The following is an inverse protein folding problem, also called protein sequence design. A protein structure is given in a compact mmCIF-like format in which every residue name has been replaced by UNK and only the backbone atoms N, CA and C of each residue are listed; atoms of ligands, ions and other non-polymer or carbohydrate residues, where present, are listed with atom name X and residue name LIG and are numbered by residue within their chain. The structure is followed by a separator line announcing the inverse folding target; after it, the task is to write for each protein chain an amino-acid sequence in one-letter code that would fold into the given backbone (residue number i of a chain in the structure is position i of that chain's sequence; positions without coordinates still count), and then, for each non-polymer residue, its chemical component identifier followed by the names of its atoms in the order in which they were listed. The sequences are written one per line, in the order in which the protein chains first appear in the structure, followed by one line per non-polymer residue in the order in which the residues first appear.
data_IF_420430304609
#
_entry.id   IF_420430304609
#
_cell.length_a   1.000
_cell.length_b   1.000
_cell.length_c   1.000
_cell.angle_alpha   90.00
_cell.angle_beta   90.00
_cell.angle_gamma   90.00
#
_symmetry.space_group_name_H-M   'P 1'
#
loop_
_entity.id
_entity.type
_entity.pdbx_description
1 polymer ?
#
# COMPACT_ATOMS: atom_id res chain seq x y z
N UNK A 1 16.77 6.14 -16.69
CA UNK A 1 16.39 5.84 -15.30
C UNK A 1 17.58 6.69 -14.73
N UNK A 2 17.50 7.49 -13.40
CA UNK A 2 18.32 7.93 -12.57
C UNK A 2 18.16 6.87 -11.59
N UNK A 3 19.02 6.30 -10.98
CA UNK A 3 19.13 5.50 -9.36
C UNK A 3 18.67 6.44 -8.48
N UNK A 4 17.92 6.47 -7.77
CA UNK A 4 17.73 7.30 -6.93
C UNK A 4 18.37 6.44 -5.11
N UNK A 5 19.61 7.19 -5.63
CA UNK A 5 20.40 6.35 -4.22
C UNK A 5 19.49 6.40 -2.30
N UNK A 6 19.44 5.43 -2.22
CA UNK A 6 18.34 5.75 -1.22
C UNK A 6 19.01 5.67 0.02
N UNK A 7 20.54 6.44 0.13
CA UNK A 7 20.68 7.32 1.23
C UNK A 7 21.39 8.74 1.07
N UNK A 8 20.48 9.29 -0.22
CA UNK A 8 20.14 10.53 -0.49
C UNK A 8 19.45 11.40 0.16
N UNK A 9 19.67 12.03 1.40
CA UNK A 9 18.40 12.51 1.72
C UNK A 9 18.01 13.44 0.69
N UNK A 10 16.75 13.11 0.07
CA UNK A 10 15.19 13.69 -0.37
C UNK A 10 15.12 15.34 0.25
N UNK A 11 15.46 16.22 -0.40
CA UNK A 11 15.05 17.84 -0.34
C UNK A 11 13.63 17.64 -0.17
N UNK A 12 12.89 17.45 0.66
CA UNK A 12 11.45 17.46 0.65
C UNK A 12 11.05 18.50 1.29
N UNK A 13 12.02 20.08 1.20
CA UNK A 13 11.15 21.08 0.64
C UNK A 13 10.80 21.26 -0.81
N UNK A 14 11.04 20.49 -1.00
CA UNK A 14 10.85 20.83 -2.62
C UNK A 14 9.21 19.80 -3.04
N UNK A 15 8.89 18.96 -2.37
CA UNK A 15 7.68 18.25 -2.85
C UNK A 15 6.73 19.40 -1.96
N UNK A 16 5.91 19.62 -2.56
CA UNK A 16 4.49 20.71 -2.38
C UNK A 16 3.58 18.89 -1.08
N UNK A 17 2.76 20.04 -0.03
CA UNK A 17 1.51 19.27 0.38
C UNK A 17 1.87 18.03 0.66
N UNK A 18 0.65 16.98 0.60
CA UNK A 18 0.93 15.72 0.69
C UNK A 18 2.43 14.93 0.06
N UNK A 19 2.48 15.20 -0.78
CA UNK A 19 3.94 14.41 -1.24
C UNK A 19 4.99 14.70 -0.42
N UNK A 20 5.23 15.88 0.33
CA UNK A 20 6.27 15.60 1.83
C UNK A 20 5.63 14.75 3.08
N UNK A 21 4.72 14.51 3.07
CA UNK A 21 4.10 13.15 3.82
C UNK A 21 4.26 12.00 3.15
N UNK A 22 4.40 11.60 2.41
CA UNK A 22 4.71 9.83 1.50
C UNK A 22 5.76 9.63 1.73
N UNK A 23 6.51 10.25 3.12
CA UNK A 23 7.96 9.77 3.69
C UNK A 23 7.99 8.12 4.11
N UNK A 24 6.74 7.49 3.72
CA UNK A 24 6.64 5.98 4.16
C UNK A 24 7.41 5.44 2.65
N UNK A 25 7.99 6.12 1.43
CA UNK A 25 8.73 6.03 0.52
C UNK A 25 10.29 5.84 0.79
N UNK A 26 11.07 6.81 2.37
CA UNK A 26 11.62 6.92 1.91
C UNK A 26 12.24 6.38 3.47
N UNK A 27 11.80 5.59 3.75
CA UNK A 27 11.81 4.87 5.12
C UNK A 27 12.78 4.23 5.00
N UNK A 28 14.21 4.56 6.12
CA UNK A 28 15.61 3.76 5.76
C UNK A 28 15.30 2.36 5.49
N UNK A 29 15.71 1.65 5.05
CA UNK A 29 15.98 0.45 4.75
C UNK A 29 16.48 -0.57 6.03
N UNK A 30 16.36 -1.25 7.14
CA UNK A 30 16.55 -1.76 8.13
C UNK A 30 15.59 -3.29 8.46
N UNK A 31 16.08 -4.22 8.05
CA UNK A 31 15.57 -6.00 7.79
C UNK A 31 16.01 -5.95 9.57
N UNK A 32 14.99 -6.24 10.50
CA UNK A 32 14.45 -6.34 11.46
C UNK A 32 13.59 -7.19 12.42
N UNK A 33 13.39 -8.26 13.06
CA UNK A 33 12.64 -8.26 14.33
C UNK A 33 12.81 -7.79 15.59
N UNK A 34 11.86 -7.17 16.17
CA UNK A 34 11.77 -6.09 17.20
C UNK A 34 10.26 -6.59 18.16
N UNK A 35 10.33 -6.99 19.46
CA UNK A 35 9.11 -6.43 20.28
C UNK A 35 9.18 -4.71 20.33
N UNK A 36 7.32 -4.24 20.28
CA UNK A 36 7.96 -2.59 20.63
C UNK A 36 7.08 -2.65 22.05
N UNK A 37 6.70 -1.25 22.52
CA UNK A 37 6.86 -1.03 24.12
C UNK A 37 5.38 -1.50 24.62
N UNK A 38 4.08 -1.59 22.78
CA UNK A 38 2.86 -2.23 22.76
C UNK A 38 2.60 -3.65 22.78
N UNK A 39 4.04 -4.37 23.36
CA UNK A 39 4.16 -5.99 23.04
C UNK A 39 4.05 -6.27 21.61
N UNK A 40 3.58 -5.66 20.56
CA UNK A 40 3.72 -5.81 19.50
C UNK A 40 4.97 -6.34 18.71
N UNK A 41 4.80 -7.77 17.98
CA UNK A 41 5.92 -7.78 17.39
C UNK A 41 6.19 -7.25 16.14
N UNK A 42 7.03 -6.78 15.61
CA UNK A 42 7.50 -5.93 14.65
C UNK A 42 8.38 -6.53 13.59
N UNK A 43 8.11 -7.17 12.16
CA UNK A 43 8.71 -7.48 11.59
C UNK A 43 9.16 -5.99 10.56
N UNK A 44 9.74 -5.71 10.05
CA UNK A 44 10.28 -4.44 9.24
C UNK A 44 11.11 -5.22 8.35
N UNK A 45 11.11 -4.53 6.84
CA UNK A 45 11.72 -4.52 5.69
C UNK A 45 11.69 -6.37 5.06
N UNK A 46 10.51 -6.80 5.37
CA UNK A 46 10.42 -8.79 5.05
C UNK A 46 10.29 -8.45 3.16
N UNK A 47 11.16 -9.61 2.75
CA UNK A 47 11.49 -9.68 1.59
C UNK A 47 10.25 -10.61 1.21
N UNK A 48 9.63 -10.68 0.16
CA UNK A 48 8.88 -11.28 -0.46
C UNK A 48 8.94 -11.60 -1.74
N UNK A 49 9.13 -12.65 -2.49
CA UNK A 49 9.61 -12.88 -3.78
C UNK A 49 8.23 -12.90 -4.76
N UNK A 50 8.04 -12.00 -5.78
CA UNK A 50 7.12 -12.72 -6.60
C UNK A 50 7.04 -13.58 -7.66
N UNK A 51 6.42 -14.28 -8.28
CA UNK A 51 6.20 -15.21 -9.31
C UNK A 51 7.13 -15.18 -10.22
N UNK A 52 7.64 -13.97 -10.87
CA UNK A 52 8.12 -13.74 -11.82
C UNK A 52 10.06 -13.42 -11.64
N UNK A 53 9.91 -13.47 -10.20
CA UNK A 53 11.01 -13.24 -9.37
C UNK A 53 11.55 -11.62 -9.02
N UNK A 54 10.55 -11.00 -8.99
CA UNK A 54 10.98 -9.43 -8.59
C UNK A 54 11.12 -9.52 -7.26
N UNK A 55 11.41 -9.03 -5.73
CA UNK A 55 11.54 -8.57 -4.69
C UNK A 55 10.49 -7.42 -4.35
N UNK A 56 9.92 -7.78 -3.34
CA UNK A 56 8.94 -6.57 -2.88
C UNK A 56 8.87 -6.80 -1.52
N UNK A 57 8.42 -5.58 -0.59
CA UNK A 57 9.21 -5.70 1.09
C UNK A 57 7.78 -5.21 1.41
N UNK A 58 7.64 -5.53 2.97
CA UNK A 58 6.65 -5.76 3.48
C UNK A 58 7.24 -5.18 5.28
N UNK A 59 5.87 -4.34 6.31
CA UNK A 59 6.37 -4.60 7.27
C UNK A 59 5.13 -5.48 7.92
N UNK A 60 5.50 -6.55 8.77
CA UNK A 60 4.53 -6.89 9.46
C UNK A 60 4.42 -6.90 11.21
N UNK A 61 2.88 -6.76 11.61
CA UNK A 61 2.56 -6.27 13.22
C UNK A 61 1.90 -7.57 13.37
N UNK A 62 2.52 -8.08 14.54
CA UNK A 62 1.29 -8.95 15.18
C UNK A 62 1.35 -8.73 16.70
N UNK A 63 0.49 -9.71 17.33
CA UNK A 63 0.86 -9.95 18.66
C UNK A 63 1.69 -11.23 18.90
N UNK A 64 2.14 -10.69 20.13
CA UNK A 64 2.97 -12.22 20.60
C UNK A 64 2.29 -13.41 21.29
N UNK A 65 2.01 -14.17 20.53
CA UNK A 65 1.11 -15.25 20.72
C UNK A 65 1.75 -16.69 20.07
N UNK A 66 1.28 -17.84 20.91
CA UNK A 66 1.87 -19.08 20.25
C UNK A 66 0.50 -19.66 19.23
N UNK A 67 -0.21 -18.91 19.41
CA UNK A 67 -1.92 -19.43 18.78
C UNK A 67 -1.63 -18.74 17.10
N UNK A 68 -1.93 -19.45 16.34
CA UNK A 68 -2.15 -19.07 14.68
C UNK A 68 -3.08 -17.95 14.29
N UNK A 69 -2.52 -17.37 13.93
CA UNK A 69 -3.80 -16.22 13.94
C UNK A 69 -4.20 -15.33 12.46
N UNK A 70 -5.49 -14.41 12.31
CA UNK A 70 -5.90 -14.51 10.91
C UNK A 70 -4.82 -13.06 10.91
N UNK A 71 -4.51 -12.73 9.01
CA UNK A 71 -4.28 -11.38 9.16
C UNK A 71 -4.78 -10.50 8.14
N UNK A 72 -4.40 -9.44 8.14
CA UNK A 72 -5.25 -7.96 7.33
C UNK A 72 -4.39 -7.28 6.81
N UNK A 73 -4.20 -7.95 5.22
CA UNK A 73 -3.30 -6.78 4.02
C UNK A 73 -3.44 -5.31 4.19
N UNK A 74 -2.42 -4.50 3.66
CA UNK A 74 -2.77 -3.34 3.38
C UNK A 74 -2.02 -3.13 2.33
N UNK A 75 -2.06 -3.08 1.51
CA UNK A 75 -1.70 -2.89 -0.22
C UNK A 75 -1.99 -1.26 -0.89
N UNK A 76 -0.42 -1.18 0.16
CA UNK A 76 -0.96 0.54 -0.54
C UNK A 76 0.81 1.12 -1.28
N UNK A 77 0.61 1.99 -1.93
CA UNK A 77 1.24 3.39 -2.74
C UNK A 77 2.03 4.21 -1.63
N UNK A 78 1.18 4.56 -0.73
CA UNK A 78 1.60 5.33 0.78
C UNK A 78 3.02 5.11 1.01
N UNK A 79 3.16 3.76 0.73
CA UNK A 79 4.36 3.12 1.44
C UNK A 79 3.92 2.18 2.80
N UNK A 80 4.70 1.53 3.08
CA UNK A 80 4.33 0.53 4.04
C UNK A 80 4.50 1.09 5.48
N UNK A 81 5.00 1.86 6.03
CA UNK A 81 5.44 2.63 7.54
C UNK A 81 5.51 4.59 7.39
N UNK A 82 4.35 4.75 8.71
CA UNK A 82 4.34 6.29 9.00
C UNK A 82 5.94 6.98 8.31
N UNK A 83 6.25 7.86 8.09
CA UNK A 83 7.67 8.81 8.25
C UNK A 83 8.14 8.58 9.69
N UNK A 84 9.09 9.80 9.71
CA UNK A 84 9.65 10.56 11.07
C UNK A 84 9.09 11.97 11.14
N UNK A 85 8.41 12.25 10.36
CA UNK A 85 7.38 13.90 10.38
C UNK A 85 6.36 13.93 10.98
N UNK A 86 5.52 14.81 10.58
CA UNK A 86 3.80 14.75 10.77
C UNK A 86 3.56 13.80 10.22
N UNK A 87 2.51 12.80 10.54
CA UNK A 87 1.75 11.93 10.02
C UNK A 87 0.73 12.21 9.40
N UNK A 88 0.29 12.11 7.72
CA UNK A 88 -0.68 12.45 7.10
C UNK A 88 -1.90 12.57 7.71
N UNK A 89 -2.25 11.75 9.40
CA UNK A 89 -3.37 12.00 9.48
C UNK A 89 -3.82 13.15 10.76
N UNK A 90 -2.20 13.45 11.05
CA UNK A 90 -2.34 14.75 11.26
C UNK A 90 -2.08 16.17 10.70
N UNK A 91 -2.06 16.13 9.68
CA UNK A 91 -2.23 16.79 8.37
C UNK A 91 -3.73 16.93 7.93
N UNK A 92 -4.57 15.87 7.95
CA UNK A 92 -6.11 15.81 7.54
C UNK A 92 -6.70 16.03 9.05
N UNK A 93 -6.02 16.59 9.88
CA UNK A 93 -6.66 17.18 11.30
C UNK A 93 -7.08 16.44 12.35
N UNK A 94 -6.57 14.95 12.35
CA UNK A 94 -7.14 13.85 13.24
C UNK A 94 -5.88 13.99 14.08
N UNK A 95 -6.84 14.31 15.63
CA UNK A 95 -6.12 14.54 16.90
C UNK A 95 -4.82 13.51 17.41
N UNK A 96 -3.71 14.18 18.04
CA UNK A 96 -2.77 13.05 18.33
C UNK A 96 -3.33 11.86 19.08
N UNK A 97 -2.68 10.59 18.72
CA UNK A 97 -2.91 9.48 20.31
C UNK A 97 -4.51 9.39 19.75
N UNK A 98 -4.93 9.46 18.33
CA UNK A 98 -6.49 9.04 17.80
C UNK A 98 -5.93 7.43 17.41
N UNK A 99 -4.97 7.27 16.56
CA UNK A 99 -4.11 6.21 16.35
C UNK A 99 -3.00 5.72 16.76
N UNK A 100 -2.26 4.32 16.51
CA UNK A 100 -1.16 4.11 17.00
C UNK A 100 -0.42 4.89 16.01
N UNK A 101 1.21 4.88 16.62
CA UNK A 101 2.20 5.22 15.67
C UNK A 101 2.93 4.19 14.60
N UNK A 102 2.27 3.10 14.78
CA UNK A 102 2.38 2.47 13.86
C UNK A 102 1.92 2.73 12.67
N UNK A 103 -0.25 3.41 12.48
CA UNK A 103 -0.57 3.35 11.40
C UNK A 103 -0.19 4.28 10.69
N UNK A 104 -0.52 3.59 9.49
CA UNK A 104 -0.38 3.98 7.96
C UNK A 104 -1.77 5.15 7.91
N UNK A 105 -1.19 5.85 6.71
CA UNK A 105 -2.33 6.89 5.97
C UNK A 105 -3.56 5.49 5.42
N UNK A 106 -4.61 5.54 5.38
CA UNK A 106 -5.89 4.91 4.97
C UNK A 106 -5.59 3.30 5.39
N UNK A 107 -5.08 2.86 5.52
CA UNK A 107 -4.34 1.79 6.07
C UNK A 107 -5.18 1.06 7.92
N UNK A 108 -5.83 0.65 8.13
CA UNK A 108 -6.05 -0.75 9.09
C UNK A 108 -4.61 -0.46 10.30
N UNK A 109 -5.00 0.45 11.32
CA UNK A 109 -4.52 0.51 12.25
C UNK A 109 -3.59 -0.83 13.21
N UNK A 110 -2.37 -1.33 12.93
CA UNK A 110 -1.54 -2.25 13.97
C UNK A 110 -1.56 -1.93 14.86
N UNK A 111 -1.82 -0.92 16.08
CA UNK A 111 -2.23 -1.19 17.36
C UNK A 111 -3.04 -1.64 17.38
N UNK A 112 -4.74 -1.29 16.86
CA UNK A 112 -5.71 -1.66 16.88
C UNK A 112 -5.84 -2.81 16.92
N UNK A 113 -5.43 -3.55 15.47
CA UNK A 113 -5.99 -5.23 15.48
C UNK A 113 -4.86 -6.18 15.49
N UNK A 114 -3.82 -5.29 16.54
CA UNK A 114 -3.44 -6.74 16.94
C UNK A 114 -4.00 -6.69 18.58
N UNK A 115 -4.28 -5.83 18.57
CA UNK A 115 -5.14 -5.89 20.36
C UNK A 115 -6.19 -6.92 20.37
N UNK A 116 -6.91 -7.05 18.57
CA UNK A 116 -7.83 -8.02 18.96
C UNK A 116 -7.72 -9.44 17.88
N UNK A 117 -6.07 -9.63 18.01
CA UNK A 117 -6.07 -11.05 17.41
C UNK A 117 -5.89 -11.39 15.87
N UNK A 118 -5.07 -10.20 15.33
CA UNK A 118 -5.17 -10.08 13.89
C UNK A 118 -2.99 -9.40 13.82
N UNK A 119 -2.72 -9.84 13.04
CA UNK A 119 -1.79 -9.51 12.41
C UNK A 119 -2.19 -8.20 11.37
N UNK A 120 -1.32 -7.67 11.45
CA UNK A 120 -1.56 -6.45 9.98
C UNK A 120 0.08 -6.67 9.16
N UNK A 121 -0.05 -6.78 7.88
CA UNK A 121 0.72 -6.54 7.09
C UNK A 121 0.49 -5.46 6.25
N UNK A 122 1.46 -4.70 5.88
CA UNK A 122 1.64 -2.98 5.19
C UNK A 122 2.68 -3.44 4.08
N UNK A 123 2.29 -3.23 3.08
CA UNK A 123 2.76 -3.57 1.85
C UNK A 123 3.20 -2.62 0.88
N UNK A 124 4.25 -2.19 0.56
CA UNK A 124 4.82 -1.59 -0.37
C UNK A 124 4.73 -2.60 -1.64
N UNK A 125 3.70 -2.25 -2.80
CA UNK A 125 3.94 -2.73 -4.05
C UNK A 125 5.12 -2.72 -4.77
N UNK A 126 5.11 -3.39 -5.76
CA UNK A 126 6.03 -3.60 -7.04
C UNK A 126 6.39 -1.81 -7.33
N UNK A 127 7.80 -1.03 -7.44
CA UNK A 127 8.35 0.17 -7.62
C UNK A 127 7.84 1.17 -6.53
N UNK A 128 7.11 0.92 -5.60
CA UNK A 128 7.06 1.22 -3.93
C UNK A 128 8.35 1.01 -3.26
N UNK A 129 8.78 2.44 -2.34
CA UNK A 129 9.84 2.06 -1.40
C UNK A 129 11.11 1.83 -2.10
N UNK A 130 11.43 0.52 -1.15
CA UNK A 130 12.38 -0.31 -1.66
C UNK A 130 12.30 -1.58 -2.50
N UNK A 131 11.07 -1.79 -2.90
CA UNK A 131 10.30 -2.84 -3.87
C UNK A 131 10.72 -2.70 -5.47
N UNK A 132 11.49 -3.85 -5.67
CA UNK A 132 11.85 -3.88 -7.30
C UNK A 132 10.66 -3.48 -8.07
N UNK A 133 11.13 -3.66 -9.37
CA UNK A 133 10.19 -2.93 -10.34
C UNK A 133 9.52 -2.06 -10.51
N UNK A 134 8.38 -1.25 -11.51
CA UNK A 134 8.23 -0.29 -12.01
C UNK A 134 6.76 -0.42 -11.44
N UNK A 135 6.42 0.69 -10.56
CA UNK A 135 5.08 1.10 -10.33
C UNK A 135 3.79 0.62 -11.51
N UNK A 136 3.05 0.45 -11.54
CA UNK A 136 1.73 -0.30 -12.80
C UNK A 136 0.20 0.22 -11.95
N UNK A 137 -0.05 1.38 -11.53
CA UNK A 137 -0.98 1.43 -10.71
C UNK A 137 -2.26 1.10 -11.30
N UNK A 138 -2.84 -0.14 -10.07
CA UNK A 138 -4.09 -0.70 -10.54
C UNK A 138 -4.09 -1.56 -11.79
N UNK A 139 -2.91 -2.23 -12.13
CA UNK A 139 -2.87 -2.93 -13.09
C UNK A 139 -3.14 -4.21 -12.78
N UNK A 140 -2.80 -5.17 -13.67
CA UNK A 140 -2.87 -6.40 -13.82
C UNK A 140 -1.60 -7.30 -13.38
N UNK A 141 -0.85 -6.34 -13.42
CA UNK A 141 0.59 -6.59 -12.70
C UNK A 141 0.61 -6.54 -10.92
N UNK A 142 -0.04 -5.93 -10.86
CA UNK A 142 -0.24 -5.43 -9.17
C UNK A 142 -1.65 -6.12 -8.41
N UNK A 143 -2.30 -7.04 -9.54
CA UNK A 143 -3.05 -7.54 -8.71
C UNK A 143 -2.60 -8.87 -8.60
N UNK A 144 -1.92 -9.34 -9.54
CA UNK A 144 -1.02 -10.73 -9.49
C UNK A 144 0.08 -10.71 -8.10
N UNK A 145 0.48 -9.86 -8.02
CA UNK A 145 1.93 -9.05 -6.85
C UNK A 145 0.65 -9.19 -5.90
N UNK A 146 -0.45 -9.04 -5.58
CA UNK A 146 -0.96 -9.29 -4.86
C UNK A 146 -1.92 -10.64 -4.43
N UNK A 147 -2.14 -10.82 -5.61
CA UNK A 147 -2.38 -12.69 -5.47
C UNK A 147 -1.25 -13.06 -4.66
N UNK A 148 -0.14 -13.25 -5.07
CA UNK A 148 1.05 -13.93 -4.65
C UNK A 148 1.29 -13.66 -3.36
N UNK A 149 1.76 -12.30 -2.75
CA UNK A 149 1.64 -11.75 -1.59
C UNK A 149 0.63 -12.49 -0.16
N UNK A 150 -1.05 -12.50 -0.67
CA UNK A 150 -1.49 -13.33 0.12
C UNK A 150 -1.29 -14.48 0.20
N UNK A 151 -1.31 -15.62 -0.74
CA UNK A 151 -0.65 -17.11 -0.67
C UNK A 151 0.52 -16.92 -0.18
N UNK A 152 1.74 -16.19 0.00
CA UNK A 152 2.96 -16.46 0.47
C UNK A 152 2.74 -16.10 2.11
N UNK A 153 2.05 -14.71 2.58
CA UNK A 153 1.31 -14.76 3.63
C UNK A 153 1.08 -15.35 4.71
N UNK A 154 0.11 -16.37 3.63
CA UNK A 154 -1.26 -17.54 4.13
C UNK A 154 -0.03 -18.65 5.04
N UNK A 155 1.33 -18.89 4.49
CA UNK A 155 2.11 -19.72 4.73
C UNK A 155 3.10 -19.96 6.36
N UNK A 156 2.79 -18.44 6.59
CA UNK A 156 3.80 -17.88 7.91
C UNK A 156 3.10 -18.55 8.66
N UNK A 157 4.31 -19.34 9.93
CA UNK A 157 4.23 -20.32 10.71
C UNK A 157 3.20 -19.94 11.88
N UNK A 158 3.13 -18.38 12.17
CA UNK A 158 2.12 -18.18 12.79
C UNK A 158 0.30 -17.41 12.05
N UNK A 159 0.38 -17.61 11.15
CA UNK A 159 -0.80 -17.23 9.98
C UNK A 159 -1.45 -18.77 10.24
N UNK A 160 -3.23 -18.41 10.32
CA UNK A 160 -4.34 -19.61 10.34
C UNK A 160 -4.46 -19.80 8.68
N UNK A 161 -3.82 -18.76 7.81
CA UNK A 161 -4.68 -19.03 6.57
C UNK A 161 -5.74 -18.48 5.72
N UNK A 162 -5.95 -17.51 6.87
CA UNK A 162 -7.16 -16.78 6.81
C UNK A 162 -6.84 -15.22 6.54
N UNK A 163 -6.83 -14.59 5.31
CA UNK A 163 -5.99 -13.44 5.14
C UNK A 163 -7.39 -11.91 4.89
N UNK A 164 -8.07 -11.64 5.37
CA UNK A 164 -8.32 -9.87 5.00
C UNK A 164 -7.58 -8.93 4.55
N UNK A 165 -8.37 -8.05 3.74
CA UNK A 165 -8.06 -7.02 2.88
C UNK A 165 -8.69 -5.62 3.64
N UNK A 166 -7.84 -4.65 3.74
CA UNK A 166 -8.96 -3.32 4.28
C UNK A 166 -8.05 -2.53 3.97
N UNK A 167 -8.32 -1.12 3.83
CA UNK A 167 -8.03 0.36 3.72
C UNK A 167 -9.17 0.98 3.12
N UNK A 168 -8.76 2.37 2.47
CA UNK A 168 -9.30 3.23 1.99
C UNK A 168 -8.84 3.77 1.00
N UNK A 169 -9.78 4.29 -0.17
CA UNK A 169 -9.29 4.98 -1.10
C UNK A 169 -8.72 3.96 -2.13
N UNK A 170 -7.24 4.32 -2.53
CA UNK A 170 -6.02 4.05 -3.15
C UNK A 170 -6.04 2.57 -2.77
N UNK A 171 -6.00 2.23 -1.17
CA UNK A 171 -5.84 1.06 -0.65
C UNK A 171 -6.79 -0.04 -0.40
N UNK A 172 -7.59 0.26 -1.28
CA UNK A 172 -9.28 0.45 -1.01
C UNK A 172 -9.23 -0.37 -2.43
N UNK A 173 -8.95 0.48 -3.91
CA UNK A 173 -9.31 0.31 -5.10
C UNK A 173 -8.17 -1.15 -5.19
N UNK A 174 -7.41 -1.10 -4.87
CA UNK A 174 -6.18 -3.03 -4.87
C UNK A 174 -6.87 -3.80 -4.53
N UNK A 175 -7.80 -3.49 -3.54
CA UNK A 175 -8.32 -5.32 -2.74
C UNK A 175 -9.07 -5.65 -3.64
N UNK A 176 -10.26 -4.75 -4.59
CA UNK A 176 -10.99 -5.59 -5.76
C UNK A 176 -10.33 -5.61 -6.88
N UNK A 177 -9.17 -5.40 -6.90
CA UNK A 177 -8.62 -5.77 -8.35
C UNK A 177 -7.92 -7.36 -7.97
N UNK A 178 -7.69 -7.34 -6.83
CA UNK A 178 -6.70 -8.51 -6.35
C UNK A 178 -7.76 -9.48 -5.88
N UNK A 179 -8.85 -9.47 -5.22
CA UNK A 179 -9.89 -10.17 -5.02
C UNK A 179 -10.86 -10.95 -6.23
N UNK A 180 -10.44 -10.32 -7.62
CA UNK A 180 -10.98 -10.55 -8.80
C UNK A 180 -10.32 -11.51 -8.85
N UNK A 181 -8.55 -11.90 -9.08
CA UNK A 181 -8.03 -13.33 -9.26
C UNK A 181 -8.59 -14.17 -7.79
N UNK A 182 -9.00 -13.79 -7.40
CA UNK A 182 -9.91 -15.18 -6.05
C UNK A 182 -8.19 -16.36 -5.34
N UNK A 183 -7.57 -15.24 -5.19
CA UNK A 183 -6.91 -16.26 -4.30
C UNK A 183 -6.99 -17.09 -2.83
N UNK A 184 -6.94 -18.50 -3.11
CA UNK A 184 -7.61 -19.54 -2.44
C UNK A 184 -8.07 -19.01 -0.59
N UNK A 185 -6.74 -18.28 -0.30
CA UNK A 185 -6.46 -17.73 0.97
C UNK A 185 -7.29 -16.13 1.14
N UNK A 186 -7.72 -15.95 0.63
CA UNK A 186 -8.34 -14.66 0.47
C UNK A 186 -9.71 -14.91 1.15
N UNK A 187 -10.12 -14.29 2.65
CA UNK A 187 -10.76 -14.47 3.14
C UNK A 187 -12.17 -13.57 2.97
N UNK A 188 -12.23 -12.19 3.01
CA UNK A 188 -12.60 -11.30 2.62
C UNK A 188 -11.85 -9.90 2.53
N UNK A 189 -12.71 -8.80 1.75
CA UNK A 189 -12.25 -7.48 1.42
C UNK A 189 -13.44 -6.77 2.54
N UNK A 190 -12.70 -5.44 2.72
CA UNK A 190 -12.78 -4.13 3.03
C UNK A 190 -12.79 -3.26 2.67
N UNK A 191 -13.26 -2.50 1.31
CA UNK A 191 -12.56 -1.32 0.77
C UNK A 191 -13.61 -0.43 0.40
N UNK A 192 -13.29 0.49 1.31
CA UNK A 192 -13.86 1.79 1.85
C UNK A 192 -13.49 2.96 0.29
N UNK A 193 -14.65 3.37 -0.22
CA UNK A 193 -14.67 4.60 -1.23
C UNK A 193 -13.65 3.81 -2.12
N UNK A 194 -13.81 3.21 -3.00
CA UNK A 194 -13.49 2.03 -3.92
C UNK A 194 -13.86 2.33 -5.16
N UNK A 195 -13.24 2.33 -6.05
CA UNK A 195 -13.75 2.13 -7.24
C UNK A 195 -13.33 0.87 -8.11
N UNK A 196 -14.59 0.71 -9.08
CA UNK A 196 -14.41 -0.71 -9.65
C UNK A 196 -13.65 -0.42 -11.28
N UNK A 197 -14.44 0.25 -11.70
CA UNK A 197 -14.25 0.92 -13.18
C UNK A 197 -12.89 2.49 -12.90
N UNK A 198 -12.27 2.33 -13.39
CA UNK A 198 -11.21 3.57 -13.00
C UNK A 198 -11.36 4.89 -14.04
N UNK A 199 -12.10 4.03 -15.27
CA UNK A 199 -12.10 5.44 -16.27
C UNK A 199 -13.47 5.97 -15.95
N UNK A 200 -14.65 5.28 -15.54
CA UNK A 200 -16.13 5.91 -15.46
C UNK A 200 -16.21 6.37 -14.21
N UNK A 201 -15.58 5.93 -13.00
CA UNK A 201 -15.43 6.29 -11.79
C UNK A 201 -14.58 6.92 -11.20
N UNK A 202 -13.61 7.65 -12.26
CA UNK A 202 -12.23 8.11 -11.54
C UNK A 202 -11.52 9.42 -12.88
N UNK A 203 -11.58 8.88 -13.75
CA UNK A 203 -11.25 9.65 -15.31
C UNK A 203 -11.91 10.50 -15.61
N UNK A 204 -13.11 10.03 -15.96
CA UNK A 204 -13.99 10.67 -17.25
C UNK A 204 -15.62 9.98 -16.04
N UNK A 205 -15.54 10.90 -15.05
CA UNK A 205 -17.19 10.91 -14.43
C UNK A 205 -18.03 11.14 -15.07
N UNK A 206 -18.82 10.35 -15.28
CA UNK A 206 -20.49 10.42 -16.46
C UNK A 206 -19.79 11.04 -17.87
N UNK A 207 -18.71 10.93 -18.29
CA UNK A 207 -17.94 11.27 -19.52
C UNK A 207 -17.38 12.26 -19.13
N UNK A 208 -17.30 13.35 -18.54
CA UNK A 208 -16.32 14.45 -17.90
C UNK A 208 -15.20 14.22 -17.74
N UNK A 209 -13.96 14.66 -18.19
CA UNK A 209 -12.34 14.60 -17.68
C UNK A 209 -12.24 15.09 -15.81
N UNK A 210 -11.84 13.99 -15.31
CA UNK A 210 -11.60 14.45 -13.46
C UNK A 210 -10.34 14.60 -13.59
N UNK A 211 -9.13 15.17 -14.48
CA UNK A 211 -8.10 15.31 -14.49
C UNK A 211 -7.27 15.82 -13.69
N UNK A 212 -7.65 16.86 -12.95
CA UNK A 212 -7.37 17.34 -12.26
C UNK A 212 -6.79 17.16 -10.42
N UNK A 213 -8.04 16.43 -10.38
CA UNK A 213 -7.63 15.19 -8.96
C UNK A 213 -6.69 14.35 -9.32
N UNK A 214 -6.72 13.82 -10.27
CA UNK A 214 -6.00 11.96 -10.57
C UNK A 214 -4.65 13.13 -10.82
N UNK A 215 -4.62 14.09 -11.40
CA UNK A 215 -2.91 14.89 -11.43
C UNK A 215 -2.11 14.85 -10.05
N UNK A 216 -3.20 15.83 -9.26
CA UNK A 216 -2.79 15.69 -8.02
C UNK A 216 -2.18 14.18 -7.19
N UNK A 217 -3.00 13.45 -7.56
CA UNK A 217 -3.00 11.93 -6.82
C UNK A 217 -1.45 11.18 -7.70
N UNK A 218 -1.76 11.82 -8.89
CA UNK A 218 -0.23 10.84 -9.53
C UNK A 218 0.75 11.86 -8.73
N UNK A 219 0.68 12.32 -9.15
CA UNK A 219 2.32 13.91 -8.71
C UNK A 219 2.11 13.31 -7.31
N UNK A 220 0.86 13.13 -6.39
CA UNK A 220 1.59 13.33 -5.04
C UNK A 220 2.10 11.76 -4.14
N UNK A 221 1.51 11.06 -4.93
CA UNK A 221 1.12 9.56 -3.88
C UNK A 221 2.60 8.78 -4.78
N UNK A 222 2.30 8.63 -6.37
CA UNK A 222 3.44 7.87 -6.69
C UNK A 222 5.07 7.94 -6.56
N UNK A 223 5.77 7.29 -6.53
CA UNK A 223 7.14 7.35 -6.44
C UNK A 223 7.80 7.66 -7.70
N UNK A 224 9.23 8.08 -8.05
CA UNK A 224 9.64 7.97 -9.46
C UNK A 224 9.26 6.95 -10.40
N UNK A 225 9.35 5.14 -9.61
CA UNK A 225 9.33 4.57 -10.39
C UNK A 225 7.73 4.29 -11.48
N UNK A 226 6.70 5.33 -11.72
CA UNK A 226 5.51 5.22 -12.10
C UNK A 226 6.03 5.40 -13.47
N UNK A 227 5.42 4.10 -14.29
CA UNK A 227 5.55 3.95 -15.76
C UNK A 227 3.65 4.26 -16.04
N UNK A 228 3.13 3.78 -15.70
CA UNK A 228 1.93 4.07 -16.33
C UNK A 228 1.05 5.19 -15.69
N UNK A 229 0.98 6.52 -16.33
CA UNK A 229 0.29 7.81 -15.99
C UNK A 229 -1.21 8.01 -16.16
N UNK A 230 -1.93 7.68 -15.45
CA UNK A 230 -3.19 7.31 -15.41
C UNK A 230 -3.97 8.68 -16.23
N UNK A 231 -3.38 9.84 -15.96
CA UNK A 231 -3.66 11.05 -16.37
C UNK A 231 -3.27 11.04 -18.06
N UNK A 232 -2.17 10.99 -18.07
CA UNK A 232 -1.62 10.94 -19.32
C UNK A 232 -2.22 9.96 -20.32
N UNK A 233 -2.89 9.02 -19.80
CA UNK A 233 -3.12 8.08 -21.01
C UNK A 233 -4.77 8.33 -21.19
N UNK A 234 -5.21 9.32 -19.63
CA UNK A 234 -6.33 9.63 -20.39
C UNK A 234 -6.66 10.63 -21.21
N UNK A 235 -5.50 11.41 -21.45
CA UNK A 235 -5.11 12.62 -21.95
C UNK A 235 -5.47 11.46 -23.43
N UNK A 236 -4.99 10.70 -24.11
CA UNK A 236 -4.26 9.96 -25.32
C UNK A 236 -5.41 9.01 -25.57
N UNK A 237 -6.38 8.31 -24.53
CA UNK A 237 -7.55 7.49 -24.93
C UNK A 237 -8.77 8.00 -23.63
N UNK A 238 -9.55 9.11 -24.97
CA UNK A 238 -10.16 9.59 -24.04
C UNK A 238 -12.19 8.66 -24.29
N UNK A 239 -11.90 7.94 -24.73
CA UNK A 239 -13.34 7.17 -24.91
C UNK A 239 -12.73 5.65 -24.47
N UNK A 240 -13.61 4.58 -23.86
CA UNK A 240 -13.53 3.99 -23.52
C UNK A 240 -13.02 2.69 -24.43
N UNK A 241 -11.66 1.88 -24.27
CA UNK A 241 -10.96 1.00 -25.14
C UNK A 241 -10.36 0.07 -24.23
N UNK A 242 -9.63 -0.80 -24.98
CA UNK A 242 -8.68 -1.86 -24.28
C UNK A 242 -7.83 -1.61 -23.31
N UNK A 243 -7.53 -0.07 -23.70
CA UNK A 243 -6.79 0.29 -22.37
C UNK A 243 -7.62 -0.12 -21.02
N UNK A 244 -8.59 0.71 -20.66
CA UNK A 244 -9.27 1.00 -19.72
C UNK A 244 -9.66 -0.60 -19.26
#
# INVERSE_FOLDING_TARGET
RVPVDPDEDLDLSKLGGLAATAHGFCAKFNQRTYKNEDGIICEQDVPVKMRDGVTIYCDIYRPDTTEKIPAIVSWSYYGKRPGDGMSEWQIMGVPPGTVSKMSKFESPDPGYWCRHGYAVANVDPRGVGHSEGDINMFGTQDAQDGYDFIEWLATQHWCNGRIGMGGNSCVAMTQVRIAALQPPHLACIAPWEATCDIYRESIYEGGIPALSFNEFIVSSLTGPNLVDDLVENGRHYPFMNAYW
#
